data_IF_458553464810
#
_entry.id   IF_458553464810
#
_cell.length_a   1.000
_cell.length_b   1.000
_cell.length_c   1.000
_cell.angle_alpha   90.00
_cell.angle_beta   90.00
_cell.angle_gamma   90.00
#
_symmetry.space_group_name_H-M   'P 1'
#
loop_
_entity.id
_entity.type
_entity.pdbx_description
1 polymer ?
#
# COMPACT_ATOMS: atom_id res chain seq x y z
N UNK A 1 6.25 -17.48 13.21
CA UNK A 1 5.79 -17.75 11.85
C UNK A 1 5.92 -16.66 10.80
N UNK A 2 6.95 -16.79 9.49
CA UNK A 2 7.18 -15.43 8.96
C UNK A 2 6.20 -14.70 8.61
N UNK A 3 6.74 -13.04 9.35
CA UNK A 3 6.11 -11.92 8.83
C UNK A 3 6.79 -11.73 7.74
N UNK A 4 5.53 -11.88 6.84
CA UNK A 4 5.18 -11.77 5.39
C UNK A 4 5.30 -9.95 5.00
N UNK A 5 6.28 -9.58 4.08
CA UNK A 5 5.94 -8.47 4.13
C UNK A 5 4.96 -7.41 3.87
N UNK A 6 3.97 -6.97 4.71
CA UNK A 6 2.86 -6.35 5.02
C UNK A 6 3.07 -4.90 3.63
N UNK A 7 4.17 -4.07 3.92
CA UNK A 7 4.17 -3.24 3.40
C UNK A 7 5.22 -2.94 2.37
N UNK A 8 4.88 -3.53 0.91
CA UNK A 8 5.88 -3.29 -0.21
C UNK A 8 6.11 -1.77 -0.67
N UNK A 9 7.37 -1.18 -0.43
CA UNK A 9 7.86 -0.15 -1.21
C UNK A 9 8.46 0.05 -2.77
N UNK A 10 7.54 0.92 -3.07
CA UNK A 10 8.24 1.15 -4.64
C UNK A 10 9.28 2.11 -4.95
N UNK A 11 10.05 2.71 -3.98
CA UNK A 11 11.46 3.76 -4.47
C UNK A 11 12.29 3.07 -4.61
N UNK A 12 13.30 3.82 -5.47
CA UNK A 12 14.75 3.83 -4.86
C UNK A 12 14.82 5.21 -3.67
N UNK A 13 16.02 5.01 -3.59
CA UNK A 13 16.55 5.72 -2.30
C UNK A 13 16.17 7.38 -2.54
N UNK A 14 15.79 8.59 -2.31
CA UNK A 14 15.79 9.47 -1.79
C UNK A 14 15.01 10.32 -1.06
N UNK A 15 15.47 10.24 0.27
CA UNK A 15 15.40 11.22 1.39
C UNK A 15 14.35 12.64 1.67
N UNK A 16 13.46 12.01 3.07
CA UNK A 16 13.32 13.37 4.05
C UNK A 16 11.92 13.80 4.00
N UNK A 17 10.70 13.85 4.67
CA UNK A 17 10.31 14.64 5.52
C UNK A 17 8.73 15.51 5.11
N UNK A 18 8.03 14.81 6.04
CA UNK A 18 7.60 15.63 6.94
C UNK A 18 5.91 15.27 7.60
N UNK A 19 6.22 15.05 9.08
CA UNK A 19 5.45 14.21 9.74
C UNK A 19 4.07 15.01 9.89
N UNK A 20 2.48 14.66 9.89
CA UNK A 20 1.49 15.24 10.18
C UNK A 20 1.03 14.51 11.90
N UNK A 21 0.55 15.07 12.50
CA UNK A 21 0.63 14.94 14.22
C UNK A 21 -0.38 13.84 14.99
N UNK A 22 -0.15 13.33 16.16
CA UNK A 22 -0.35 12.22 16.95
C UNK A 22 -1.76 12.54 17.47
N UNK A 23 -1.85 11.31 17.86
CA UNK A 23 -3.22 10.94 18.47
C UNK A 23 -3.54 9.23 18.82
N UNK A 24 -2.42 8.97 20.23
CA UNK A 24 -2.50 8.13 21.12
C UNK A 24 -2.84 6.70 21.09
N UNK A 25 -1.98 6.26 21.34
CA UNK A 25 -2.24 5.13 22.25
C UNK A 25 -0.67 3.83 22.27
N UNK A 26 -0.17 3.79 23.68
CA UNK A 26 1.34 3.07 23.35
C UNK A 26 1.27 1.78 23.28
N UNK A 27 2.34 1.17 22.10
CA UNK A 27 2.96 -0.15 22.84
C UNK A 27 4.51 -0.42 22.34
N UNK A 28 5.29 -0.40 23.15
CA UNK A 28 6.57 -0.62 23.21
C UNK A 28 7.43 -1.54 22.39
N UNK A 29 7.38 -1.75 21.44
CA UNK A 29 8.38 -2.49 20.58
C UNK A 29 8.70 -1.78 19.44
N UNK A 30 10.29 -2.02 18.88
CA UNK A 30 10.89 -1.15 17.96
C UNK A 30 10.36 -1.49 16.86
N UNK A 31 8.81 -0.11 16.46
CA UNK A 31 7.97 -0.02 15.44
C UNK A 31 8.18 1.21 13.98
N UNK A 32 8.34 0.61 13.58
CA UNK A 32 8.34 1.53 12.48
C UNK A 32 7.23 2.46 12.57
N UNK A 33 7.51 3.46 11.94
CA UNK A 33 5.79 4.77 12.41
C UNK A 33 4.78 4.28 11.49
N UNK A 34 3.56 4.27 11.77
CA UNK A 34 2.54 3.23 11.29
C UNK A 34 2.66 4.14 9.24
N UNK A 35 2.39 3.20 8.60
CA UNK A 35 1.71 4.01 7.36
C UNK A 35 0.85 3.92 6.60
N UNK A 36 0.00 4.89 7.08
CA UNK A 36 -1.47 5.29 6.68
C UNK A 36 -1.46 5.30 5.31
N UNK A 37 -2.95 4.79 4.31
CA UNK A 37 -3.17 4.76 3.28
C UNK A 37 -3.80 6.25 3.15
N UNK A 38 -3.42 6.77 1.95
CA UNK A 38 -3.79 8.65 1.41
C UNK A 38 -5.29 8.48 1.10
N UNK A 39 -5.83 7.31 0.73
CA UNK A 39 -7.29 7.42 -0.05
C UNK A 39 -8.31 7.00 1.19
N UNK A 40 -8.13 5.89 2.17
CA UNK A 40 -9.25 5.65 3.00
C UNK A 40 -8.80 5.91 4.49
N UNK A 41 -7.17 6.28 4.70
CA UNK A 41 -6.94 6.65 6.17
C UNK A 41 -6.19 5.68 6.86
N UNK A 42 -6.18 3.91 6.60
CA UNK A 42 -6.39 3.20 7.27
C UNK A 42 -4.83 3.07 7.81
N UNK A 43 -4.14 2.30 8.77
CA UNK A 43 -3.09 2.46 8.76
C UNK A 43 -2.80 0.60 8.23
N UNK A 44 -1.05 0.57 8.03
CA UNK A 44 -0.85 -0.82 7.58
C UNK A 44 -1.64 -1.66 8.35
N UNK A 45 -1.04 -1.42 9.50
CA UNK A 45 -1.59 -2.92 10.45
C UNK A 45 -2.98 -3.55 10.25
N UNK A 46 -4.50 -2.79 9.77
CA UNK A 46 -5.13 -2.87 9.41
C UNK A 46 -5.88 -3.68 8.16
N UNK A 47 -4.58 -3.35 7.08
CA UNK A 47 -5.40 -3.70 5.74
C UNK A 47 -3.95 -4.89 5.65
N UNK A 48 -4.70 -5.80 4.29
CA UNK A 48 -3.57 -6.98 3.80
C UNK A 48 -2.40 -6.83 3.56
N UNK A 49 -2.24 -5.72 2.74
CA UNK A 49 -1.33 -5.08 1.91
C UNK A 49 -1.10 -3.76 1.88
N UNK A 50 -0.07 -2.98 2.02
CA UNK A 50 0.22 -1.58 1.51
C UNK A 50 1.24 -1.51 0.32
N UNK A 51 0.76 -0.32 -0.13
CA UNK A 51 1.96 -0.43 -1.50
C UNK A 51 2.46 0.95 -0.30
N UNK A 52 3.44 1.38 -0.90
CA UNK A 52 4.18 2.71 -0.28
C UNK A 52 4.96 3.31 -1.78
N UNK A 53 4.46 4.01 -1.77
CA UNK A 53 5.14 5.30 -2.52
C UNK A 53 5.80 6.19 -2.49
N UNK A 54 6.64 7.33 -3.27
CA UNK A 54 7.44 8.42 -2.52
C UNK A 54 6.58 9.34 -1.93
N UNK A 55 5.73 9.66 -2.68
CA UNK A 55 4.28 10.54 -2.06
C UNK A 55 2.93 10.56 -1.68
N UNK A 56 2.56 9.17 -2.07
CA UNK A 56 1.50 8.27 -1.83
C UNK A 56 1.36 6.90 -1.86
N UNK A 57 0.67 6.56 -0.21
CA UNK A 57 0.68 5.39 -0.34
C UNK A 57 -1.04 4.79 -0.31
N UNK A 58 -1.20 3.49 -1.05
CA UNK A 58 -2.43 2.91 -1.34
C UNK A 58 -2.61 1.70 -0.21
N UNK A 59 -3.82 0.59 0.02
CA UNK A 59 -4.16 -0.13 0.84
C UNK A 59 -4.30 -1.36 -0.43
N UNK A 60 -4.15 -2.22 -0.07
CA UNK A 60 -5.35 -3.62 -1.32
C UNK A 60 -6.78 -3.38 -1.07
N UNK A 61 -7.54 -2.40 -0.24
CA UNK A 61 -8.75 -2.36 -0.25
C UNK A 61 -9.25 -1.27 -0.98
N UNK A 62 -8.11 -0.24 -1.28
CA UNK A 62 -8.35 0.69 -2.00
C UNK A 62 -8.27 0.59 -3.51
N UNK A 63 -7.35 -0.56 -3.72
CA UNK A 63 -6.72 -0.44 -5.23
C UNK A 63 -7.76 -1.86 -5.82
N UNK A 64 -8.80 -2.41 -5.05
CA UNK A 64 -9.56 -3.45 -5.17
C UNK A 64 -10.80 -2.33 -5.66
N UNK A 65 -11.15 -1.15 -5.04
CA UNK A 65 -12.17 -0.54 -5.30
C UNK A 65 -11.93 0.62 -6.87
N UNK A 66 -10.57 0.66 -7.33
CA UNK A 66 -10.12 0.93 -8.12
C UNK A 66 -10.02 0.44 -9.63
N UNK A 67 -9.52 -1.39 -9.25
CA UNK A 67 -9.91 -2.33 -10.14
C UNK A 67 -11.40 -2.49 -10.58
N UNK A 68 -12.31 -2.36 -9.62
CA UNK A 68 -13.76 -2.74 -9.69
C UNK A 68 -14.25 -0.97 -10.75
N UNK A 69 -14.00 -0.28 -10.49
CA UNK A 69 -14.05 0.83 -11.42
C UNK A 69 -13.57 1.03 -13.01
N UNK A 70 -12.42 0.80 -12.97
CA UNK A 70 -11.64 0.70 -13.84
C UNK A 70 -12.35 -0.42 -14.88
N UNK A 71 -13.04 -1.43 -14.73
CA UNK A 71 -13.53 -2.58 -15.09
C UNK A 71 -15.12 -2.15 -15.91
N UNK A 72 -15.52 -1.84 -14.55
CA UNK A 72 -17.38 -1.50 -14.76
C UNK A 72 -17.46 -0.38 -15.46
N UNK A 73 -16.88 1.06 -15.52
CA UNK A 73 -17.03 2.41 -16.08
C UNK A 73 -15.79 2.49 -17.45
N UNK A 74 -14.77 2.19 -17.00
CA UNK A 74 -13.78 2.56 -17.96
C UNK A 74 -13.69 1.59 -19.41
N UNK A 75 -14.22 0.19 -18.51
CA UNK A 75 -14.93 -0.89 -19.82
C UNK A 75 -13.12 -1.21 -20.09
N UNK A 76 -12.31 -1.41 -19.39
CA UNK A 76 -10.28 -1.73 -19.27
C UNK A 76 -10.77 -3.24 -19.09
N UNK A 77 -10.49 -4.30 -20.08
CA UNK A 77 -10.93 -5.69 -19.84
C UNK A 77 -9.84 -6.12 -18.87
N UNK A 78 -10.21 -6.96 -18.06
CA UNK A 78 -10.23 -7.86 -17.06
C UNK A 78 -8.43 -8.32 -17.09
N UNK A 79 -8.34 -8.59 -18.02
CA UNK A 79 -7.22 -9.03 -18.21
C UNK A 79 -5.70 -8.25 -18.57
N UNK A 80 -6.25 -6.97 -18.95
CA UNK A 80 -5.02 -5.78 -19.18
C UNK A 80 -4.90 -4.95 -17.46
N UNK A 81 -6.25 -4.89 -16.66
CA UNK A 81 -6.06 -4.87 -15.26
C UNK A 81 -5.17 -5.38 -14.82
N UNK A 82 -5.04 -6.86 -15.10
CA UNK A 82 -4.36 -7.95 -14.32
C UNK A 82 -2.77 -7.45 -14.41
N UNK A 83 -2.71 -7.19 -15.84
CA UNK A 83 -1.21 -7.05 -15.69
C UNK A 83 -0.51 -5.78 -15.42
N UNK A 84 -1.08 -4.50 -14.82
CA UNK A 84 -1.37 -3.88 -14.32
C UNK A 84 -0.42 -4.27 -13.12
N UNK A 85 -1.54 -4.60 -12.21
CA UNK A 85 -1.34 -5.35 -11.41
C UNK A 85 -0.23 -6.02 -10.90
N UNK A 86 0.16 -7.22 -11.87
CA UNK A 86 1.11 -8.34 -11.86
C UNK A 86 2.69 -7.07 -11.53
N UNK A 87 2.34 -6.36 -12.23
CA UNK A 87 3.71 -5.14 -12.49
C UNK A 87 4.16 -4.51 -10.94
N UNK A 88 3.15 -4.42 -10.52
CA UNK A 88 2.69 -3.37 -9.43
C UNK A 88 3.06 -4.87 -7.88
N UNK A 89 2.66 -5.46 -8.09
CA UNK A 89 3.06 -6.87 -6.63
C UNK A 89 3.83 -7.72 -7.49
N UNK A 90 4.53 -8.02 -8.76
CA UNK A 90 6.19 -8.95 -8.81
C UNK A 90 7.20 -8.41 -8.09
N UNK A 91 6.89 -7.30 -7.71
CA UNK A 91 7.84 -6.82 -6.17
C UNK A 91 7.83 -7.44 -4.67
N UNK A 92 6.83 -8.34 -4.32
CA UNK A 92 7.12 -8.86 -3.06
C UNK A 92 7.83 -10.45 -3.85
N UNK A 93 7.74 -11.20 -4.45
CA UNK A 93 8.16 -12.44 -4.50
C UNK A 93 9.61 -12.38 -4.80
N UNK A 94 10.53 -11.56 -4.21
CA UNK A 94 11.73 -12.58 -4.21
C UNK A 94 12.68 -12.78 -2.55
N UNK A 95 12.18 -14.38 -2.80
CA UNK A 95 12.53 -15.07 -1.50
C UNK A 95 13.99 -15.64 -1.91
#
# INVERSE_FOLDING_TARGET
MSEEKKVVSLADAKGKGKASKPENAKTEEEQQEPVYCSFCGRPNHLVIKMIKGPDVNICSECVMICVQYFILEDRIPSGEVQKILDTFWRGAEKH
#
